data_IF_841665912436
#
_entry.id   IF_841665912436
#
_cell.length_a   1.000
_cell.length_b   1.000
_cell.length_c   1.000
_cell.angle_alpha   90.00
_cell.angle_beta   90.00
_cell.angle_gamma   90.00
#
_symmetry.space_group_name_H-M   'P 1'
#
loop_
_entity.id
_entity.type
_entity.pdbx_description
1 polymer ?
#
# COMPACT_ATOMS: atom_id res chain seq x y z
N UNK A 1 -58.92 -5.03 -14.12
CA UNK A 1 -58.21 -5.97 -12.60
C UNK A 1 -56.85 -5.45 -12.56
N UNK A 2 -56.52 -5.04 -11.05
CA UNK A 2 -54.62 -4.77 -11.01
C UNK A 2 -54.07 -6.54 -10.58
N UNK A 3 -53.29 -6.44 -11.07
CA UNK A 3 -52.27 -7.91 -10.65
C UNK A 3 -50.57 -7.05 -10.76
N UNK A 4 -49.83 -6.80 -10.01
CA UNK A 4 -48.33 -6.26 -9.08
C UNK A 4 -47.75 -7.73 -9.51
N UNK A 5 -46.33 -7.22 -9.91
CA UNK A 5 -44.79 -8.14 -9.35
C UNK A 5 -44.61 -9.07 -10.83
N UNK A 6 -42.99 -8.70 -10.51
CA UNK A 6 -42.13 -8.75 -9.81
C UNK A 6 -40.78 -8.36 -10.10
N UNK A 7 -39.75 -7.23 -9.71
CA UNK A 7 -38.45 -6.67 -9.90
C UNK A 7 -37.61 -8.08 -10.37
N UNK A 8 -36.76 -7.41 -11.48
CA UNK A 8 -35.86 -8.62 -11.73
C UNK A 8 -34.72 -8.14 -10.75
N UNK A 9 -33.89 -9.71 -11.03
CA UNK A 9 -33.21 -10.13 -9.99
C UNK A 9 -31.58 -10.01 -10.81
N UNK A 10 -31.11 -8.84 -10.58
CA UNK A 10 -29.61 -8.91 -10.97
C UNK A 10 -28.34 -8.44 -9.80
N UNK A 11 -28.74 -9.51 -9.33
CA UNK A 11 -27.50 -9.93 -8.66
C UNK A 11 -26.21 -10.03 -8.92
N UNK A 12 -25.42 -8.93 -9.15
CA UNK A 12 -23.73 -8.77 -9.92
C UNK A 12 -23.52 -9.32 -8.42
N UNK A 13 -22.47 -10.14 -8.32
CA UNK A 13 -21.42 -10.21 -7.28
C UNK A 13 -20.24 -9.67 -7.81
N UNK A 14 -19.74 -9.05 -8.13
CA UNK A 14 -18.21 -7.72 -7.66
C UNK A 14 -18.26 -7.01 -7.24
N UNK A 15 -18.14 -7.75 -6.14
CA UNK A 15 -17.93 -6.67 -4.57
C UNK A 15 -16.73 -6.03 -5.02
N UNK A 16 -16.43 -4.81 -6.15
CA UNK A 16 -15.24 -4.18 -6.53
C UNK A 16 -14.99 -3.41 -4.67
N UNK A 17 -14.04 -3.58 -4.40
CA UNK A 17 -13.30 -3.23 -3.76
C UNK A 17 -13.77 -1.97 -2.59
N UNK A 18 -13.60 -2.18 -1.49
CA UNK A 18 -14.13 -0.97 -0.95
C UNK A 18 -12.58 -0.04 -0.90
N UNK A 19 -12.99 0.72 -1.32
CA UNK A 19 -12.29 1.93 -1.74
C UNK A 19 -11.90 2.45 -0.59
N UNK A 20 -11.09 2.01 0.14
CA UNK A 20 -10.24 2.45 1.34
C UNK A 20 -10.74 3.87 2.17
N UNK A 21 -11.55 4.41 2.90
CA UNK A 21 -12.07 6.10 2.10
C UNK A 21 -10.52 6.82 2.65
N UNK A 22 -10.27 6.95 2.17
CA UNK A 22 -8.79 8.07 2.01
C UNK A 22 -9.09 9.35 2.87
N UNK A 23 -10.19 9.60 3.24
CA UNK A 23 -11.22 10.79 3.81
C UNK A 23 -10.95 10.61 5.29
N UNK A 24 -10.47 9.01 5.63
CA UNK A 24 -9.56 8.97 7.28
C UNK A 24 -8.13 9.11 7.12
N UNK A 25 -7.42 9.51 5.99
CA UNK A 25 -6.08 9.96 6.04
C UNK A 25 -6.45 10.95 6.98
N UNK A 26 -5.26 10.86 8.11
CA UNK A 26 -5.03 11.61 9.52
C UNK A 26 -4.70 13.30 8.50
N UNK A 27 -5.49 14.04 9.29
CA UNK A 27 -5.35 15.83 8.73
C UNK A 27 -3.98 16.40 8.91
N UNK A 28 -3.30 16.79 8.04
CA UNK A 28 -1.40 17.03 8.32
C UNK A 28 -1.81 17.46 9.53
N UNK A 29 -1.21 17.52 10.52
CA UNK A 29 -1.10 17.91 11.83
C UNK A 29 -1.73 17.28 13.07
N UNK A 30 -2.75 16.03 12.75
CA UNK A 30 -2.78 15.41 13.77
C UNK A 30 -1.63 14.76 14.76
N UNK A 31 -1.80 14.64 15.69
CA UNK A 31 -0.33 13.48 16.80
C UNK A 31 -0.61 12.09 15.76
N UNK A 32 0.70 11.55 15.77
CA UNK A 32 0.35 10.09 15.35
C UNK A 32 -0.10 9.48 16.39
N UNK A 33 -0.57 8.03 16.40
CA UNK A 33 -1.23 7.71 17.17
C UNK A 33 0.17 6.84 18.03
N UNK A 34 0.35 6.14 18.97
CA UNK A 34 0.96 5.22 19.72
C UNK A 34 1.80 4.97 19.02
N UNK A 35 1.05 3.64 17.78
CA UNK A 35 1.54 2.50 17.26
C UNK A 35 2.26 3.04 15.92
N UNK A 36 1.96 4.67 15.72
CA UNK A 36 2.48 5.22 14.60
C UNK A 36 4.27 5.54 14.88
N UNK A 37 3.80 6.21 16.12
CA UNK A 37 4.80 7.08 16.68
C UNK A 37 6.02 5.95 17.00
N UNK A 38 5.71 4.22 17.73
CA UNK A 38 6.65 3.57 17.51
C UNK A 38 6.84 2.79 16.71
N UNK A 39 6.20 2.49 14.78
CA UNK A 39 7.01 2.51 14.08
C UNK A 39 8.30 3.47 13.51
N UNK A 40 7.66 4.31 13.80
CA UNK A 40 8.47 6.29 13.19
C UNK A 40 9.75 5.91 13.87
N UNK A 41 10.20 5.59 15.00
CA UNK A 41 11.07 5.40 16.08
C UNK A 41 12.23 4.16 15.33
N UNK A 42 10.95 2.82 14.91
CA UNK A 42 11.83 1.66 14.73
C UNK A 42 12.59 2.15 13.10
N UNK A 43 11.77 3.09 12.51
CA UNK A 43 12.45 3.12 11.21
C UNK A 43 13.99 3.94 11.51
N UNK A 44 13.40 4.99 12.36
CA UNK A 44 14.78 6.34 12.55
C UNK A 44 15.65 5.30 13.09
N UNK A 45 15.68 4.37 14.00
CA UNK A 45 16.60 3.64 14.79
C UNK A 45 17.69 3.27 13.40
N UNK A 46 16.87 2.59 12.57
CA UNK A 46 17.43 1.92 11.26
C UNK A 46 18.48 3.08 10.03
N UNK A 47 17.60 3.84 10.16
CA UNK A 47 17.84 5.00 9.08
C UNK A 47 17.21 4.78 7.61
N UNK A 48 16.67 6.11 7.61
CA UNK A 48 15.92 5.89 6.91
C UNK A 48 16.55 5.39 5.11
N UNK A 49 17.81 6.04 5.08
CA UNK A 49 18.75 5.74 3.46
C UNK A 49 18.96 4.23 3.82
N UNK A 50 19.54 3.51 4.79
CA UNK A 50 20.07 2.20 4.92
C UNK A 50 18.33 1.37 4.70
N UNK A 51 17.47 1.43 5.08
CA UNK A 51 16.26 0.49 4.97
C UNK A 51 15.77 1.06 3.28
N UNK A 52 15.60 2.29 2.70
CA UNK A 52 15.58 2.51 1.74
C UNK A 52 16.19 1.50 0.94
N UNK A 53 17.59 1.63 0.51
CA UNK A 53 18.55 0.97 -0.17
C UNK A 53 18.07 -0.56 0.20
N UNK A 54 17.76 -1.63 1.35
CA UNK A 54 17.43 -2.82 1.56
C UNK A 54 16.34 -2.86 0.70
N UNK A 55 15.16 -2.51 0.64
CA UNK A 55 13.80 -2.44 0.02
C UNK A 55 14.16 -2.50 -1.38
N UNK A 56 14.84 -1.70 -2.15
CA UNK A 56 15.50 -1.62 -3.28
C UNK A 56 16.54 -2.69 -3.88
N UNK A 57 17.40 -2.94 -2.89
CA UNK A 57 17.96 -4.43 -2.92
C UNK A 57 17.23 -5.61 -3.67
N UNK A 58 16.61 -5.97 -2.66
CA UNK A 58 14.96 -7.35 -2.53
C UNK A 58 14.18 -6.98 -3.81
N UNK A 59 14.12 -5.31 -3.87
CA UNK A 59 12.80 -5.31 -5.41
C UNK A 59 13.51 -5.53 -6.90
N UNK A 60 14.93 -5.20 -6.27
CA UNK A 60 15.42 -5.58 -7.92
C UNK A 60 16.63 -7.01 -8.13
N UNK A 61 16.11 -7.60 -6.69
CA UNK A 61 16.59 -8.88 -6.83
C UNK A 61 15.74 -10.17 -7.34
N UNK A 62 14.03 -9.31 -7.45
CA UNK A 62 12.97 -10.55 -7.44
C UNK A 62 12.65 -9.71 -8.97
N UNK A 63 12.88 -8.60 -9.29
CA UNK A 63 12.89 -8.40 -10.17
C UNK A 63 13.76 -8.51 -11.70
N UNK A 64 14.60 -8.66 -11.67
CA UNK A 64 15.95 -9.49 -12.45
C UNK A 64 16.49 -10.42 -12.00
N UNK A 65 16.03 -11.08 -11.02
CA UNK A 65 17.44 -12.33 -10.81
C UNK A 65 16.13 -13.11 -10.55
N UNK A 66 14.98 -13.11 -10.35
CA UNK A 66 14.29 -14.17 -10.12
C UNK A 66 13.49 -14.80 -11.33
N UNK A 67 13.83 -16.51 -11.83
CA UNK A 67 13.24 -16.80 -12.62
C UNK A 67 11.66 -17.71 -13.33
N UNK A 68 11.30 -17.06 -11.71
CA UNK A 68 9.75 -17.30 -11.30
C UNK A 68 9.11 -16.08 -12.22
N UNK A 69 8.03 -15.89 -13.09
CA UNK A 69 7.22 -15.29 -13.60
C UNK A 69 6.34 -14.28 -12.38
N UNK A 70 5.52 -13.18 -12.91
CA UNK A 70 4.95 -12.53 -11.95
C UNK A 70 3.10 -12.20 -12.50
N UNK A 71 2.72 -13.01 -11.42
CA UNK A 71 1.29 -12.23 -11.09
C UNK A 71 0.69 -11.11 -11.54
N UNK A 72 -0.23 -10.97 -11.16
CA UNK A 72 -0.92 -9.41 -11.13
C UNK A 72 -0.15 -8.83 -9.85
N UNK A 73 -0.57 -9.52 -8.83
CA UNK A 73 -0.80 -9.54 -7.27
C UNK A 73 0.70 -8.95 -7.34
N UNK A 74 1.64 -10.26 -7.28
CA UNK A 74 2.93 -10.21 -7.51
C UNK A 74 3.69 -8.65 -7.63
N UNK A 75 3.28 -8.33 -8.83
CA UNK A 75 3.42 -6.93 -9.74
C UNK A 75 3.29 -5.89 -8.30
N UNK A 76 2.12 -5.85 -8.26
CA UNK A 76 1.54 -4.67 -7.46
C UNK A 76 2.00 -5.03 -6.04
N UNK A 77 2.36 -6.00 -5.43
CA UNK A 77 3.24 -5.94 -4.10
C UNK A 77 4.76 -5.30 -4.42
N UNK A 78 5.05 -5.61 -5.69
CA UNK A 78 6.49 -4.94 -6.01
C UNK A 78 6.80 -3.47 -6.14
N UNK A 79 5.14 -2.94 -7.05
CA UNK A 79 5.36 -1.64 -6.88
C UNK A 79 4.84 -0.85 -5.59
N UNK A 80 4.21 -1.83 -4.55
CA UNK A 80 4.07 -1.01 -2.92
C UNK A 80 5.45 -1.09 -2.63
N UNK A 81 6.49 -1.63 -2.51
CA UNK A 81 7.39 -1.69 -2.23
C UNK A 81 8.40 -0.61 -2.34
N UNK A 82 8.05 -0.43 -4.04
CA UNK A 82 8.99 0.96 -4.88
C UNK A 82 8.31 1.60 -3.93
N UNK A 83 7.03 2.03 -3.68
CA UNK A 83 6.34 3.02 -3.46
C UNK A 83 7.10 3.57 -1.81
N UNK A 84 6.81 2.54 -1.29
CA UNK A 84 7.77 2.50 0.24
C UNK A 84 8.99 3.23 0.36
N UNK A 85 10.61 2.10 -0.59
CA UNK A 85 11.47 2.81 -0.11
C UNK A 85 11.89 4.46 -1.05
N UNK A 86 11.02 4.69 -1.97
CA UNK A 86 10.83 5.90 -2.99
C UNK A 86 10.41 7.49 -1.56
N UNK A 87 9.57 6.84 -0.84
CA UNK A 87 8.91 7.37 0.35
C UNK A 87 10.19 7.71 1.21
N UNK A 88 10.82 6.48 1.54
CA UNK A 88 11.92 6.46 2.70
C UNK A 88 13.34 7.54 1.80
N UNK A 89 13.68 7.38 1.03
CA UNK A 89 14.47 8.44 0.13
C UNK A 89 13.99 9.43 0.28
N UNK A 90 12.53 9.95 -0.28
CA UNK A 90 12.26 11.67 -0.09
C UNK A 90 12.71 11.91 1.57
N UNK A 91 12.25 11.33 2.83
CA UNK A 91 12.26 11.01 4.33
C UNK A 91 13.80 11.79 4.56
N UNK A 92 14.65 10.70 4.42
CA UNK A 92 16.17 10.45 4.65
C UNK A 92 17.17 11.80 3.45
N UNK A 93 16.28 12.50 2.66
CA UNK A 93 16.69 13.70 1.92
C UNK A 93 16.29 15.38 2.44
N UNK A 94 15.58 15.01 3.15
CA UNK A 94 15.04 16.62 4.25
C UNK A 94 15.58 16.74 5.60
N UNK A 95 16.35 15.64 6.16
CA UNK A 95 17.32 15.51 7.33
C UNK A 95 18.41 16.51 6.95
#
# INVERSE_FOLDING_TARGET
MQTSDGKGIDSNPNSVNATNDARHASNVGDPLTQSQAEFWYLIECQGCKELAHSLKMIHDLALYHSDIPFDMAEKSALFDVKLLWEGLEQMGAKA
#
